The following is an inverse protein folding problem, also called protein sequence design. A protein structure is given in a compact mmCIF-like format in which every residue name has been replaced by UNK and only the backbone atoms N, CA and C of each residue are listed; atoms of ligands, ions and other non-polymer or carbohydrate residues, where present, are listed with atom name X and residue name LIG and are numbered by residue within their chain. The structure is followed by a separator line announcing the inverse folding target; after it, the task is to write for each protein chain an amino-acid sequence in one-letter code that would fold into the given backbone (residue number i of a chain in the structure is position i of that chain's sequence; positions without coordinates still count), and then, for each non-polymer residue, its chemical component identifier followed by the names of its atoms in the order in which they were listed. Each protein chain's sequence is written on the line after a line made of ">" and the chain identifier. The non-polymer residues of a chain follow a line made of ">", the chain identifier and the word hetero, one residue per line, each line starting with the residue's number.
data_IF_403505265300
#
_entry.id   IF_403505265300
#
_cell.length_a   1.000
_cell.length_b   1.000
_cell.length_c   1.000
_cell.angle_alpha   90.00
_cell.angle_beta   90.00
_cell.angle_gamma   90.00
#
_symmetry.space_group_name_H-M   'P 1'
#
loop_
_entity.id
_entity.type
_entity.pdbx_description
1 polymer ?
#
# COMPACT_ATOMS: atom_id res chain seq x y z
N UNK A 1 20.10 -3.66 -16.61
CA UNK A 1 18.93 -3.11 -16.04
C UNK A 1 19.04 -3.34 -14.90
N UNK A 2 18.99 -3.12 -13.55
CA UNK A 2 18.81 -3.30 -12.21
C UNK A 2 17.63 -2.93 -12.29
N UNK A 3 16.81 -4.26 -11.83
CA UNK A 3 15.54 -3.98 -11.06
C UNK A 3 15.43 -3.44 -9.39
N UNK A 4 14.99 -2.55 -9.19
CA UNK A 4 15.05 -2.32 -8.06
C UNK A 4 15.01 -3.03 -7.14
N UNK A 5 15.07 -3.86 -6.10
CA UNK A 5 14.10 -4.18 -5.15
C UNK A 5 12.84 -4.15 -4.86
N UNK A 6 12.72 -2.81 -4.75
CA UNK A 6 11.55 -2.11 -4.51
C UNK A 6 9.92 -2.39 -5.36
N UNK A 7 11.04 -2.30 -6.84
CA UNK A 7 10.05 -2.81 -7.91
C UNK A 7 9.67 -4.36 -7.81
N UNK A 8 10.61 -5.30 -7.33
CA UNK A 8 10.01 -6.37 -7.11
C UNK A 8 8.87 -7.13 -6.13
N UNK A 9 9.32 -6.16 -5.14
CA UNK A 9 8.32 -6.06 -3.86
C UNK A 9 7.16 -5.92 -4.85
N UNK A 10 6.77 -4.26 -4.96
CA UNK A 10 5.28 -4.15 -5.51
C UNK A 10 4.68 -5.13 -6.37
N UNK A 11 5.25 -5.34 -7.82
CA UNK A 11 5.10 -6.37 -8.61
C UNK A 11 4.79 -7.70 -7.69
N UNK A 12 5.27 -8.34 -6.66
CA UNK A 12 4.33 -9.35 -5.91
C UNK A 12 3.42 -9.50 -5.33
N UNK A 13 3.31 -7.61 -4.67
CA UNK A 13 2.26 -7.66 -3.91
C UNK A 13 0.84 -7.51 -5.07
N UNK A 14 1.28 -6.77 -6.11
CA UNK A 14 0.15 -6.61 -7.24
C UNK A 14 0.14 -8.06 -7.80
N UNK A 15 0.68 -9.35 -8.05
CA UNK A 15 0.34 -10.57 -8.22
C UNK A 15 -0.39 -11.24 -7.14
N UNK A 16 -0.29 -11.20 -5.86
CA UNK A 16 -1.05 -11.41 -4.73
C UNK A 16 -2.48 -10.75 -4.57
N UNK A 17 -2.79 -9.76 -5.32
CA UNK A 17 -4.08 -9.34 -5.46
C UNK A 17 -4.20 -8.08 -4.67
N UNK A 18 -2.69 -7.32 -3.96
CA UNK A 18 -2.90 -5.97 -3.71
C UNK A 18 -2.91 -5.13 -4.10
N UNK A 19 -3.85 -4.32 -4.38
CA UNK A 19 -4.48 -2.95 -5.24
C UNK A 19 -3.53 -1.85 -4.77
N UNK A 20 -3.46 -0.60 -5.75
CA UNK A 20 -2.37 0.24 -5.78
C UNK A 20 -3.53 1.55 -5.99
N UNK A 21 -3.01 2.56 -5.37
CA UNK A 21 -4.16 3.68 -5.45
C UNK A 21 -3.60 5.04 -5.25
N UNK A 22 -3.94 6.24 -6.67
CA UNK A 22 -3.33 7.02 -6.53
C UNK A 22 -3.88 8.17 -5.51
N UNK A 23 -5.19 7.82 -4.88
CA UNK A 23 -5.55 9.35 -3.74
C UNK A 23 -6.28 7.97 -3.01
N UNK A 24 -6.24 8.73 -2.02
CA UNK A 24 -6.62 7.73 -0.69
C UNK A 24 -8.33 7.01 -0.66
N UNK A 25 -8.75 6.08 -0.83
CA UNK A 25 -10.22 6.06 -0.88
C UNK A 25 -11.11 6.63 0.29
N UNK A 26 -12.81 6.98 -0.13
CA UNK A 26 -12.95 7.43 1.35
C UNK A 26 -13.45 6.55 2.40
N UNK A 27 -12.96 7.13 3.65
CA UNK A 27 -12.93 6.28 4.31
C UNK A 27 -12.11 5.51 4.59
N UNK A 28 -11.16 4.99 4.36
CA UNK A 28 -9.85 4.34 4.20
C UNK A 28 -8.96 5.21 5.16
N UNK A 29 -8.15 5.00 5.79
CA UNK A 29 -6.76 5.19 6.69
C UNK A 29 -5.41 4.60 6.63
N UNK A 30 -4.32 5.30 6.65
CA UNK A 30 -3.56 4.61 6.11
C UNK A 30 -2.82 4.22 7.48
N UNK A 31 -2.16 3.34 7.54
CA UNK A 31 -1.42 2.35 8.34
C UNK A 31 -0.35 2.82 8.99
N UNK A 32 -0.24 3.18 10.14
CA UNK A 32 0.86 3.81 11.08
C UNK A 32 1.87 2.69 11.27
N UNK A 33 2.82 2.80 11.27
CA UNK A 33 4.17 2.03 11.86
C UNK A 33 4.33 0.59 11.12
N UNK A 34 3.71 0.52 9.56
CA UNK A 34 4.00 -0.26 8.88
C UNK A 34 5.64 -0.23 8.77
N UNK A 35 6.15 -1.15 8.61
CA UNK A 35 7.80 -1.96 8.32
C UNK A 35 8.00 -2.25 6.79
N UNK A 36 7.16 -2.81 6.42
CA UNK A 36 6.90 -3.19 4.81
C UNK A 36 6.00 -2.29 4.48
N UNK A 37 6.31 -1.19 4.14
CA UNK A 37 6.37 -0.18 2.83
C UNK A 37 7.02 -0.27 1.71
N UNK A 38 6.56 -0.65 0.58
CA UNK A 38 7.21 -0.40 -0.57
C UNK A 38 7.76 1.07 -0.87
N UNK A 39 9.22 1.40 -1.43
CA UNK A 39 9.43 2.76 -1.30
C UNK A 39 8.48 3.45 -2.26
N UNK A 40 8.00 4.59 -1.85
CA UNK A 40 7.09 5.91 -2.60
C UNK A 40 5.38 4.95 -2.58
N UNK A 41 5.18 3.73 -1.79
CA UNK A 41 3.99 3.31 -1.19
C UNK A 41 3.97 3.29 0.21
N UNK A 42 2.48 3.86 0.72
CA UNK A 42 1.98 3.71 2.08
C UNK A 42 0.79 2.30 2.46
N UNK A 43 1.03 1.44 2.97
CA UNK A 43 0.01 0.90 3.37
C UNK A 43 -1.52 1.69 3.79
N UNK A 44 -2.35 0.98 3.16
CA UNK A 44 -3.81 1.57 3.69
C UNK A 44 -4.76 0.26 4.00
N UNK A 45 -6.25 0.92 4.80
CA UNK A 45 -7.11 -0.34 4.54
C UNK A 45 -8.27 0.85 4.86
N UNK A 46 -9.73 0.04 4.70
CA UNK A 46 -10.71 0.53 4.88
C UNK A 46 -11.51 0.71 6.31
N UNK A 47 -10.36 0.62 7.41
CA UNK A 47 -11.02 0.91 8.35
C UNK A 47 -11.97 -0.46 9.66
N UNK A 48 -12.38 -1.08 8.44
CA UNK A 48 -13.10 -2.61 9.18
C UNK A 48 -11.91 -3.21 10.11
N UNK A 49 -12.79 -3.71 10.85
CA UNK A 49 -11.49 -4.97 11.75
C UNK A 49 -11.31 -6.57 11.23
N UNK A 50 -9.69 -6.15 10.96
CA UNK A 50 -8.86 -7.14 10.38
C UNK A 50 -10.01 -9.38 10.68
N UNK A 51 -11.28 -9.01 11.81
CA UNK A 51 -11.25 -10.04 12.39
C UNK A 51 -13.02 -9.90 11.41
N UNK A 52 -13.30 -9.22 10.72
CA UNK A 52 -14.23 -9.20 10.22
C UNK A 52 -14.01 -9.54 8.49
N UNK A 53 -15.18 -10.12 8.07
CA UNK A 53 -14.80 -10.55 6.31
C UNK A 53 -14.55 -9.72 5.26
N UNK A 54 -14.85 -8.32 5.62
CA UNK A 54 -15.03 -7.15 5.00
C UNK A 54 -13.67 -6.26 4.94
N UNK A 55 -12.50 -6.80 5.31
CA UNK A 55 -11.42 -6.21 5.73
C UNK A 55 -10.97 -5.93 4.67
N UNK A 56 -10.05 -4.52 3.99
CA UNK A 56 -9.58 -4.82 2.97
C UNK A 56 -8.30 -3.90 2.65
N UNK A 57 -7.51 -4.04 2.29
CA UNK A 57 -5.69 -3.27 2.32
C UNK A 57 -5.25 -2.85 0.85
N UNK A 58 -4.44 -2.17 0.18
CA UNK A 58 -3.65 -2.18 -0.33
C UNK A 58 -2.76 -0.96 -0.37
N UNK A 59 -2.04 -0.20 -1.16
CA UNK A 59 -1.19 0.85 -1.18
C UNK A 59 -1.54 2.06 -1.83
N UNK A 60 -1.01 3.14 -1.72
CA UNK A 60 -1.62 4.50 -1.64
C UNK A 60 -0.20 4.79 -2.18
N UNK A 61 0.00 5.47 -3.65
CA UNK A 61 1.01 6.17 -3.58
C UNK A 61 1.41 6.91 -3.70
N UNK A 62 2.65 7.37 -2.85
CA UNK A 62 3.14 8.66 -2.17
C UNK A 62 4.21 9.52 -3.39
N UNK A 63 3.89 10.45 -3.25
CA UNK A 63 4.15 11.39 -4.18
C UNK A 63 5.52 11.98 -3.09
N UNK A 64 7.13 11.15 -3.40
CA UNK A 64 7.84 11.83 -2.50
C UNK A 64 7.68 13.64 -2.96
N UNK A 65 7.36 14.09 -2.08
CA UNK A 65 7.53 15.59 -2.24
C UNK A 65 8.83 15.34 -1.74
N UNK A 66 10.26 15.93 -2.77
CA UNK A 66 11.49 16.34 -2.39
C UNK A 66 11.30 17.66 -1.08
N UNK A 67 11.35 16.81 -0.25
CA UNK A 67 11.89 18.04 0.78
C UNK A 67 13.45 18.25 1.02
#
# INVERSE_FOLDING_TARGET
>A
MENNVADEVLEKLCKNGVIVYDKLPKDWKIIKGATTNPKGYKWINNGKSRFSKNYKQGLLKVKENAE
#
